data_IF_976874868297
#
_entry.id   IF_976874868297
#
_cell.length_a   1.000
_cell.length_b   1.000
_cell.length_c   1.000
_cell.angle_alpha   90.00
_cell.angle_beta   90.00
_cell.angle_gamma   90.00
#
_symmetry.space_group_name_H-M   'P 1'
#
loop_
_entity.id
_entity.type
_entity.pdbx_description
1 polymer ?
#
# COMPACT_ATOMS: atom_id res chain seq x y z
N UNK A 1 -35.40 -38.84 -13.03
CA UNK A 1 -34.86 -38.58 -11.51
C UNK A 1 -33.81 -37.30 -11.18
N UNK A 2 -34.50 -35.99 -10.13
CA UNK A 2 -34.07 -35.36 -10.75
C UNK A 2 -31.71 -35.13 -10.22
N UNK A 3 -31.03 -34.51 -11.32
CA UNK A 3 -29.79 -34.89 -11.30
C UNK A 3 -29.63 -34.30 -9.89
N UNK A 4 -28.35 -35.25 -9.25
CA UNK A 4 -28.00 -34.99 -7.81
C UNK A 4 -27.09 -33.44 -7.98
N UNK A 5 -28.16 -32.13 -7.43
CA UNK A 5 -27.63 -31.06 -7.39
C UNK A 5 -25.80 -31.24 -6.14
N UNK A 6 -25.83 -32.02 -5.54
CA UNK A 6 -25.19 -32.04 -4.20
C UNK A 6 -24.02 -32.96 -4.66
N UNK A 7 -23.49 -33.62 -5.92
CA UNK A 7 -22.14 -34.68 -6.53
C UNK A 7 -21.54 -32.88 -6.71
N UNK A 8 -21.20 -32.14 -5.52
CA UNK A 8 -19.73 -31.22 -5.63
C UNK A 8 -19.05 -32.44 -5.62
N UNK A 9 -17.56 -31.95 -6.27
CA UNK A 9 -16.26 -33.05 -6.37
C UNK A 9 -16.11 -32.49 -5.08
N UNK A 10 -15.97 -33.31 -4.37
CA UNK A 10 -15.38 -33.08 -3.20
C UNK A 10 -13.38 -33.10 -3.01
N UNK A 11 -13.18 -33.35 -4.06
CA UNK A 11 -11.75 -33.50 -4.24
C UNK A 11 -10.55 -32.46 -4.96
N UNK A 12 -11.31 -31.45 -4.85
CA UNK A 12 -10.67 -30.08 -5.70
C UNK A 12 -10.44 -28.91 -4.63
N UNK A 13 -11.02 -28.61 -3.49
CA UNK A 13 -10.54 -28.11 -2.00
C UNK A 13 -9.68 -28.96 -0.93
N UNK A 14 -8.20 -28.70 -1.11
CA UNK A 14 -7.26 -29.00 -0.08
C UNK A 14 -6.39 -28.45 0.46
N UNK A 15 -5.44 -28.70 1.19
CA UNK A 15 -4.85 -27.53 1.96
C UNK A 15 -4.22 -26.81 0.79
N UNK A 16 -3.66 -27.16 -0.31
CA UNK A 16 -3.35 -26.42 -0.73
C UNK A 16 -4.08 -25.29 -1.89
N UNK A 17 -5.26 -24.83 -1.68
CA UNK A 17 -6.51 -24.34 -2.14
C UNK A 17 -6.39 -22.86 -0.89
N UNK A 18 -5.05 -23.07 0.35
CA UNK A 18 -5.35 -21.88 1.06
C UNK A 18 -3.98 -21.31 0.74
N UNK A 19 -3.59 -20.10 0.30
CA UNK A 19 -2.50 -19.40 -0.09
C UNK A 19 -2.59 -17.96 1.11
N UNK A 20 -1.17 -18.00 1.55
CA UNK A 20 -1.13 -17.09 2.60
C UNK A 20 -0.02 -16.25 1.20
N UNK A 21 -0.46 -14.90 1.54
CA UNK A 21 0.32 -13.21 0.95
C UNK A 21 1.76 -12.87 1.58
N UNK A 22 2.86 -13.14 1.02
CA UNK A 22 3.78 -12.53 1.97
C UNK A 22 3.89 -11.16 2.07
N UNK A 23 4.79 -10.38 2.63
CA UNK A 23 5.14 -8.20 3.08
C UNK A 23 4.05 -7.70 2.20
N UNK A 24 4.50 -7.26 0.99
CA UNK A 24 3.49 -6.43 0.43
C UNK A 24 2.60 -7.06 -0.91
N UNK A 25 2.86 -8.38 -1.23
CA UNK A 25 1.79 -9.34 -1.83
C UNK A 25 0.01 -8.89 -1.46
N UNK A 26 -0.72 -8.86 -0.50
CA UNK A 26 -2.10 -8.47 -0.12
C UNK A 26 -2.04 -7.23 -0.80
N UNK A 27 -1.42 -5.85 -0.67
CA UNK A 27 -1.47 -5.21 -0.52
C UNK A 27 -1.65 -5.24 -2.59
N UNK A 28 -1.06 -5.81 -3.75
CA UNK A 28 -0.71 -5.69 -4.83
C UNK A 28 -2.14 -6.59 -5.24
N UNK A 29 -2.41 -7.51 -4.69
CA UNK A 29 -3.21 -8.49 -5.06
C UNK A 29 -4.62 -7.90 -4.69
N UNK A 30 -5.07 -6.77 -2.97
CA UNK A 30 -6.31 -6.40 -2.98
C UNK A 30 -5.90 -4.75 -2.66
N UNK A 31 -5.63 -3.85 -3.48
CA UNK A 31 -5.42 -2.74 -3.79
C UNK A 31 -7.20 -1.65 -3.09
N UNK A 32 -7.84 -2.16 -3.30
CA UNK A 32 -8.88 -1.35 -2.76
C UNK A 32 -8.98 -1.55 -1.65
N UNK A 33 -8.39 -2.47 -0.53
CA UNK A 33 -8.29 -2.20 0.82
C UNK A 33 -7.42 -1.03 1.45
N UNK A 34 -6.37 -0.91 0.89
CA UNK A 34 -5.65 -0.16 1.41
C UNK A 34 -5.81 1.37 0.37
N UNK A 35 -5.70 1.48 -0.67
CA UNK A 35 -5.76 3.10 -1.70
C UNK A 35 -7.28 2.85 -2.09
N UNK A 36 -8.17 2.49 -1.53
CA UNK A 36 -9.41 2.70 -1.59
C UNK A 36 -9.70 2.37 -3.59
N UNK A 37 -8.93 1.79 -4.17
CA UNK A 37 -9.50 0.88 -5.70
C UNK A 37 -8.46 1.30 -6.62
N UNK A 38 -7.79 1.43 -7.43
CA UNK A 38 -7.32 1.60 -8.69
C UNK A 38 -7.28 2.94 -9.99
N UNK A 39 -8.52 3.74 -9.38
CA UNK A 39 -8.90 4.65 -10.31
C UNK A 39 -7.82 5.74 -10.00
N UNK A 40 -8.35 7.03 -10.59
CA UNK A 40 -7.39 8.05 -10.58
C UNK A 40 -7.64 8.99 -9.47
N UNK A 41 -8.59 8.53 -8.56
CA UNK A 41 -8.43 9.42 -7.38
C UNK A 41 -7.64 8.27 -6.22
N UNK A 42 -7.53 7.21 -6.17
CA UNK A 42 -6.51 5.96 -5.73
C UNK A 42 -4.93 6.29 -6.10
N UNK A 43 -4.78 6.95 -7.36
CA UNK A 43 -3.74 7.69 -7.49
C UNK A 43 -3.11 9.12 -6.95
N UNK A 44 -4.30 9.81 -6.89
CA UNK A 44 -3.67 11.10 -6.08
C UNK A 44 -3.82 10.45 -5.06
N UNK A 45 -4.15 9.72 -4.05
CA UNK A 45 -3.83 9.07 -2.42
C UNK A 45 -2.65 8.69 -2.42
N UNK A 46 -1.99 8.05 -3.59
CA UNK A 46 -0.45 7.44 -3.20
C UNK A 46 0.18 9.06 -3.01
N UNK A 47 -0.25 9.90 -3.58
CA UNK A 47 0.97 11.51 -3.51
C UNK A 47 0.52 11.65 -2.34
N UNK A 48 -0.88 11.87 -2.05
CA UNK A 48 -1.41 12.41 -0.67
C UNK A 48 -0.50 11.33 0.82
N UNK A 49 -0.73 9.84 0.60
CA UNK A 49 -0.04 9.04 1.69
C UNK A 49 1.70 9.83 2.13
N UNK A 50 2.29 9.75 1.13
CA UNK A 50 3.70 10.21 1.11
C UNK A 50 3.70 12.09 1.44
N UNK A 51 2.72 12.80 1.14
CA UNK A 51 2.40 14.16 1.19
C UNK A 51 1.83 14.46 3.11
N UNK A 52 1.43 13.05 3.27
CA UNK A 52 0.80 13.80 4.83
C UNK A 52 1.85 13.50 5.59
N UNK A 53 2.51 12.29 5.52
CA UNK A 53 3.75 11.85 6.07
C UNK A 53 4.62 13.47 6.20
N UNK A 54 5.18 14.04 5.23
CA UNK A 54 6.15 15.23 5.14
C UNK A 54 4.77 16.44 6.01
N UNK A 55 3.51 16.02 6.19
CA UNK A 55 3.05 17.17 6.49
C UNK A 55 2.68 16.62 8.07
N UNK A 56 3.11 15.57 8.43
CA UNK A 56 3.29 15.39 9.92
C UNK A 56 4.65 16.16 10.38
N UNK A 57 5.46 15.95 10.05
CA UNK A 57 6.71 16.81 10.22
C UNK A 57 6.60 18.40 10.49
N UNK A 58 5.78 18.91 9.69
CA UNK A 58 5.64 20.15 9.77
C UNK A 58 4.52 20.58 10.77
N UNK A 59 3.67 20.14 11.06
CA UNK A 59 2.69 20.17 12.39
C UNK A 59 3.32 20.09 13.36
N UNK A 60 4.59 18.80 13.84
CA UNK A 60 4.93 18.79 14.72
C UNK A 60 6.52 19.70 14.71
N UNK A 61 6.50 20.48 13.64
CA UNK A 61 7.31 21.72 14.11
C UNK A 61 8.90 21.58 13.80
N UNK A 62 8.96 20.65 12.84
CA UNK A 62 10.29 20.14 12.33
C UNK A 62 10.56 20.24 11.09
N UNK A 63 9.48 20.18 10.17
CA UNK A 63 9.57 21.14 8.50
C UNK A 63 8.77 22.37 8.54
N UNK A 64 9.23 23.51 7.24
CA UNK A 64 8.99 24.89 7.21
C UNK A 64 8.91 24.95 6.04
N UNK A 65 9.51 23.55 5.12
CA UNK A 65 8.97 23.60 3.48
C UNK A 65 8.81 22.49 2.98
N UNK A 66 8.11 21.99 1.73
CA UNK A 66 7.68 20.94 1.56
C UNK A 66 7.73 21.37 -0.44
N UNK A 67 8.15 20.41 -1.15
CA UNK A 67 8.40 20.73 -2.25
C UNK A 67 7.29 19.37 -2.99
N UNK A 68 6.46 20.05 -4.17
CA UNK A 68 6.01 19.15 -5.00
C UNK A 68 6.24 18.73 -6.05
N UNK A 69 6.89 18.36 -7.11
CA UNK A 69 7.44 18.46 -7.96
C UNK A 69 6.55 17.13 -9.25
N UNK A 70 6.07 17.42 -10.09
CA UNK A 70 5.25 16.09 -11.26
C UNK A 70 6.37 16.52 -12.61
N UNK A 71 7.07 15.32 -12.94
CA UNK A 71 7.80 15.14 -13.64
C UNK A 71 7.13 14.91 -14.94
N UNK A 72 8.00 14.63 -15.97
CA UNK A 72 7.37 14.54 -17.46
C UNK A 72 7.21 13.59 -17.56
N UNK A 73 7.44 12.40 -17.13
CA UNK A 73 7.45 10.69 -16.70
C UNK A 73 5.94 9.90 -16.15
N UNK A 74 5.39 11.15 -15.18
CA UNK A 74 4.27 11.32 -14.46
C UNK A 74 4.88 10.86 -12.80
N UNK A 75 5.92 10.79 -13.21
CA UNK A 75 6.38 10.87 -11.35
C UNK A 75 6.21 11.46 -10.71
N UNK A 76 6.24 11.82 -8.97
CA UNK A 76 5.69 12.72 -8.50
C UNK A 76 6.72 12.51 -6.90
N UNK A 77 7.78 13.64 -7.10
CA UNK A 77 8.56 13.77 -6.01
C UNK A 77 7.69 15.04 -5.02
N UNK A 78 8.25 14.52 -3.90
CA UNK A 78 8.03 15.38 -2.33
C UNK A 78 8.87 15.08 -1.51
N UNK A 79 9.34 16.37 -1.38
CA UNK A 79 10.97 16.73 -0.61
C UNK A 79 10.16 17.77 0.69
N UNK A 80 10.65 17.11 1.76
CA UNK A 80 10.20 18.20 2.88
C UNK A 80 12.41 18.52 3.27
N UNK A 81 11.90 19.12 4.46
CA UNK A 81 13.08 19.46 5.31
C UNK A 81 12.73 19.28 7.22
N UNK A 82 12.43 17.69 7.16
CA UNK A 82 12.16 17.54 8.21
C UNK A 82 12.90 16.75 8.83
N UNK A 83 13.00 15.93 10.03
CA UNK A 83 13.85 15.11 10.54
C UNK A 83 14.77 14.18 9.97
N UNK A 84 13.84 13.56 8.66
CA UNK A 84 14.11 12.53 8.18
C UNK A 84 13.84 11.36 8.62
N UNK A 85 13.72 10.32 7.70
CA UNK A 85 12.92 8.90 8.11
C UNK A 85 14.36 8.07 9.08
N UNK A 86 14.23 7.57 9.98
CA UNK A 86 15.47 6.77 10.47
C UNK A 86 15.96 5.62 10.16
N UNK A 87 17.33 5.82 9.95
CA UNK A 87 18.13 5.05 9.38
C UNK A 87 18.79 4.19 9.58
N UNK A 88 19.10 4.05 11.01
CA UNK A 88 19.54 3.02 11.78
C UNK A 88 19.24 1.64 11.70
N UNK A 89 19.98 0.82 12.01
CA UNK A 89 19.18 -0.82 12.29
C UNK A 89 18.07 -1.01 13.30
N UNK A 90 17.02 -1.67 12.41
CA UNK A 90 16.03 -2.05 13.46
C UNK A 90 16.27 -2.70 14.38
N UNK A 91 16.35 -2.30 15.98
CA UNK A 91 16.49 -3.08 17.06
C UNK A 91 15.64 -4.89 16.83
N UNK A 92 14.85 -5.14 16.34
CA UNK A 92 14.35 -6.39 16.28
C UNK A 92 14.59 -7.25 15.12
N UNK A 93 15.69 -6.25 13.95
CA UNK A 93 15.63 -7.49 12.69
C UNK A 93 17.40 -6.44 12.85
N UNK A 94 18.27 -6.69 13.90
CA UNK A 94 19.40 -5.82 13.27
C UNK A 94 20.48 -6.52 11.76
#
# INVERSE_FOLDING_TARGET
MPNDLLSARADDYNAHSIEVLEGLEPVRKRPGMYIGGTDERALHHLVAEILDNSMDEAVAGHASRIEVELHEDYAVTIRDNGRGIPIDPHPKFP
#
